data_IF_967537077852
#
_entry.id   IF_967537077852
#
_cell.length_a   1.000
_cell.length_b   1.000
_cell.length_c   1.000
_cell.angle_alpha   90.00
_cell.angle_beta   90.00
_cell.angle_gamma   90.00
#
_symmetry.space_group_name_H-M   'P 1'
#
loop_
_entity.id
_entity.type
_entity.pdbx_description
1 polymer ?
#
# COMPACT_ATOMS: atom_id res chain seq x y z
N UNK A 1 9.54 29.04 -23.77
CA UNK A 1 9.86 28.76 -22.34
C UNK A 1 8.83 28.64 -20.91
N UNK A 2 8.12 28.67 -21.09
CA UNK A 2 7.07 29.20 -19.89
C UNK A 2 6.30 28.03 -20.20
N UNK A 3 5.47 28.08 -21.06
CA UNK A 3 5.05 26.73 -21.43
C UNK A 3 5.53 25.16 -21.35
N UNK A 4 6.52 25.29 -22.10
CA UNK A 4 7.74 23.97 -21.88
C UNK A 4 8.08 24.00 -20.33
N UNK A 5 7.97 24.53 -19.73
CA UNK A 5 8.30 24.79 -18.02
C UNK A 5 7.28 23.88 -17.53
N UNK A 6 5.89 24.51 -17.81
CA UNK A 6 4.48 23.65 -17.44
C UNK A 6 4.29 22.80 -17.77
N UNK A 7 4.73 22.17 -19.39
CA UNK A 7 4.48 20.72 -19.69
C UNK A 7 5.46 19.94 -19.19
N UNK A 8 6.75 20.44 -18.59
CA UNK A 8 7.54 19.49 -17.63
C UNK A 8 7.10 19.34 -16.34
N UNK A 9 6.51 20.09 -15.74
CA UNK A 9 5.46 19.62 -14.45
C UNK A 9 4.90 19.25 -14.46
N UNK A 10 4.05 18.99 -15.13
CA UNK A 10 2.94 17.91 -15.52
C UNK A 10 3.16 16.48 -15.62
N UNK A 11 4.42 16.76 -16.55
CA UNK A 11 4.41 14.88 -17.10
C UNK A 11 5.70 14.63 -15.94
N UNK A 12 5.98 15.57 -14.89
CA UNK A 12 7.24 14.88 -13.93
C UNK A 12 7.01 13.16 -13.54
N UNK A 13 7.72 12.57 -14.03
CA UNK A 13 8.08 10.91 -13.74
C UNK A 13 9.41 11.09 -12.98
N UNK A 14 9.46 10.05 -11.85
CA UNK A 14 10.72 10.14 -11.02
C UNK A 14 11.19 8.74 -11.57
N UNK A 15 12.31 8.76 -11.84
CA UNK A 15 13.53 7.77 -12.29
C UNK A 15 14.52 7.49 -11.66
N UNK A 16 14.68 6.52 -10.97
CA UNK A 16 15.40 6.01 -9.66
C UNK A 16 16.90 5.98 -10.58
N UNK A 17 17.79 6.55 -10.23
CA UNK A 17 19.46 6.85 -10.61
C UNK A 17 20.26 6.31 -9.92
N UNK A 18 20.81 4.84 -9.76
CA UNK A 18 22.21 4.77 -9.90
C UNK A 18 23.07 5.51 -9.55
N UNK A 19 23.99 5.90 -8.29
CA UNK A 19 24.91 6.30 -7.83
C UNK A 19 26.12 6.02 -7.65
N UNK A 20 27.81 6.15 -7.84
CA UNK A 20 28.81 5.58 -6.99
C UNK A 20 28.61 5.92 -6.21
N UNK A 21 28.17 7.05 -5.51
CA UNK A 21 28.00 7.24 -3.55
C UNK A 21 27.14 6.29 -3.03
N UNK A 22 26.33 5.09 -3.66
CA UNK A 22 25.91 4.04 -3.07
C UNK A 22 26.93 3.07 -3.05
N UNK A 23 27.93 2.87 -3.51
CA UNK A 23 29.14 1.58 -3.07
C UNK A 23 30.08 1.89 -1.82
N UNK A 24 29.40 3.08 -1.47
CA UNK A 24 30.32 3.27 -0.29
C UNK A 24 29.72 2.90 1.47
N UNK A 25 30.95 2.76 1.86
CA UNK A 25 31.13 1.74 3.22
C UNK A 25 29.60 1.81 4.39
N UNK A 26 29.39 2.83 4.80
CA UNK A 26 27.97 3.20 5.08
C UNK A 26 26.82 2.25 4.59
N UNK A 27 26.79 2.34 3.29
CA UNK A 27 25.68 1.35 3.04
C UNK A 27 25.61 -0.06 2.33
N UNK A 28 26.76 -0.29 2.87
CA UNK A 28 27.52 -2.30 2.80
C UNK A 28 26.66 -3.21 3.44
N UNK A 29 26.15 -2.81 4.72
CA UNK A 29 24.62 -3.37 5.45
C UNK A 29 23.52 -3.33 4.75
N UNK A 30 23.14 -2.18 3.69
CA UNK A 30 21.62 -2.39 3.52
C UNK A 30 22.30 -3.75 1.80
N UNK A 31 24.00 -3.09 1.17
CA UNK A 31 23.57 -4.29 0.21
C UNK A 31 23.86 -5.95 0.81
N UNK A 32 24.64 -6.44 1.87
CA UNK A 32 24.33 -7.16 2.45
C UNK A 32 22.85 -7.98 2.61
N UNK A 33 21.68 -6.98 3.07
CA UNK A 33 20.48 -7.15 3.23
C UNK A 33 20.02 -7.55 1.62
N UNK A 34 19.94 -6.91 0.96
CA UNK A 34 19.88 -6.66 -0.63
C UNK A 34 20.12 -8.14 -1.14
N UNK A 35 21.74 -8.32 -0.54
CA UNK A 35 22.27 -10.16 -1.19
C UNK A 35 21.67 -11.14 -0.40
N UNK A 36 21.28 -11.03 0.62
CA UNK A 36 20.41 -11.94 1.00
C UNK A 36 19.13 -12.07 0.86
N UNK A 37 18.55 -11.19 0.86
CA UNK A 37 17.22 -11.10 -0.06
C UNK A 37 17.16 -11.99 -1.40
N UNK A 38 17.82 -11.73 -2.17
CA UNK A 38 18.12 -11.84 -3.54
C UNK A 38 18.48 -13.86 -3.88
N UNK A 39 19.65 -13.73 -2.68
CA UNK A 39 19.76 -15.63 -2.38
C UNK A 39 18.10 -16.24 -1.58
N UNK A 40 17.52 -15.36 -0.84
CA UNK A 40 16.58 -16.14 -0.49
C UNK A 40 15.17 -16.44 -1.28
N UNK A 41 15.15 -15.22 -2.05
CA UNK A 41 14.15 -15.54 -3.37
C UNK A 41 13.88 -16.78 -4.24
N UNK A 42 15.45 -16.79 -4.35
CA UNK A 42 15.71 -18.21 -5.40
C UNK A 42 15.13 -19.45 -5.04
N UNK A 43 15.23 -19.60 -3.40
CA UNK A 43 14.65 -20.52 -2.36
C UNK A 43 12.82 -20.74 -2.85
N UNK A 44 12.27 -22.09 -3.29
CA UNK A 44 10.62 -22.07 -3.27
C UNK A 44 10.05 -21.55 -1.91
N UNK A 45 8.88 -21.23 -2.36
CA UNK A 45 8.11 -20.17 -1.59
C UNK A 45 7.81 -21.12 -0.39
N UNK A 46 7.30 -22.02 -0.54
CA UNK A 46 6.81 -23.28 -0.03
C UNK A 46 8.04 -23.42 1.23
N UNK A 47 9.30 -23.34 0.71
CA UNK A 47 10.46 -23.98 1.84
C UNK A 47 10.60 -22.74 2.51
N UNK A 48 10.77 -21.62 2.17
CA UNK A 48 11.35 -19.96 2.62
C UNK A 48 9.76 -19.40 4.02
N UNK A 49 8.64 -19.55 3.62
CA UNK A 49 7.68 -18.61 3.69
C UNK A 49 7.32 -19.37 5.26
N UNK A 50 7.55 -20.35 5.92
CA UNK A 50 7.59 -20.66 7.02
C UNK A 50 8.51 -20.28 7.94
N UNK A 51 9.67 -20.24 7.48
CA UNK A 51 10.98 -19.75 8.13
C UNK A 51 10.98 -18.04 8.16
N UNK A 52 10.21 -17.62 6.90
CA UNK A 52 10.55 -16.41 7.44
C UNK A 52 9.02 -16.35 8.07
N UNK A 53 8.23 -16.39 8.10
CA UNK A 53 6.89 -15.97 8.93
C UNK A 53 7.14 -16.25 10.43
N UNK A 54 7.98 -17.36 10.90
CA UNK A 54 8.48 -17.08 12.07
C UNK A 54 9.35 -15.92 12.73
N UNK A 55 10.33 -15.67 11.68
CA UNK A 55 11.43 -15.04 11.66
C UNK A 55 10.59 -13.69 11.63
N UNK A 56 9.37 -13.02 11.22
CA UNK A 56 8.56 -11.93 11.53
C UNK A 56 8.19 -11.79 12.41
N UNK A 57 7.38 -12.79 12.98
CA UNK A 57 7.05 -13.02 14.08
C UNK A 57 7.88 -12.63 15.46
N UNK A 58 9.13 -13.20 15.51
CA UNK A 58 10.24 -12.79 16.23
C UNK A 58 10.71 -11.68 16.39
N UNK A 59 10.79 -10.94 15.26
CA UNK A 59 11.60 -9.37 15.28
C UNK A 59 9.68 -8.53 15.49
N UNK A 60 8.84 -8.83 15.31
CA UNK A 60 7.68 -7.91 15.56
C UNK A 60 7.97 -7.93 16.98
N UNK A 61 7.82 -8.71 17.83
CA UNK A 61 7.97 -9.07 19.64
C UNK A 61 9.05 -7.70 19.86
N UNK A 62 10.19 -7.72 19.15
CA UNK A 62 11.22 -6.85 19.67
C UNK A 62 10.89 -5.21 19.07
N UNK A 63 9.79 -5.57 18.00
CA UNK A 63 9.41 -3.65 17.34
C UNK A 63 8.22 -3.23 18.35
N UNK A 64 8.77 -2.91 19.90
CA UNK A 64 8.07 -2.18 20.71
C UNK A 64 7.08 -1.07 20.20
N UNK A 65 7.64 -0.22 19.63
CA UNK A 65 6.44 1.24 19.25
C UNK A 65 5.72 0.55 18.25
N UNK A 66 6.22 -0.20 16.77
CA UNK A 66 5.33 -0.83 15.97
C UNK A 66 4.49 -1.65 16.26
N UNK A 67 4.78 -2.53 17.02
CA UNK A 67 3.41 -2.96 18.04
C UNK A 67 2.57 -2.29 18.99
N UNK A 68 3.02 -1.71 19.52
CA UNK A 68 1.88 -0.93 20.39
C UNK A 68 1.06 0.18 19.47
N UNK A 69 1.66 0.71 18.30
CA UNK A 69 0.63 1.16 17.44
C UNK A 69 -0.92 0.28 16.57
N UNK A 70 -0.05 -1.31 16.43
CA UNK A 70 -1.25 -1.53 15.81
C UNK A 70 -2.15 -2.42 17.33
N UNK A 71 -1.41 -2.62 18.33
CA UNK A 71 -2.20 -2.63 19.25
C UNK A 71 -3.72 -1.88 19.45
N UNK A 72 -3.13 -0.13 19.42
CA UNK A 72 -3.88 0.81 19.96
C UNK A 72 -4.85 0.81 18.41
N UNK A 73 -4.69 0.80 17.40
CA UNK A 73 -5.62 0.61 16.15
C UNK A 73 -5.96 -0.19 16.19
N UNK A 74 -5.79 -1.68 16.77
CA UNK A 74 -6.88 -2.62 16.92
C UNK A 74 -7.80 -2.38 18.05
N UNK A 75 -7.65 -2.37 18.97
CA UNK A 75 -8.44 -1.52 20.33
C UNK A 75 -9.25 -0.73 19.88
N UNK A 76 -9.09 0.03 19.01
CA UNK A 76 -10.34 1.55 18.94
C UNK A 76 -10.71 1.14 17.32
N UNK A 77 -10.29 0.33 16.72
CA UNK A 77 -11.12 0.06 15.01
C UNK A 77 -12.00 -1.54 15.43
N UNK A 78 -11.48 -2.50 16.33
CA UNK A 78 -12.25 -3.81 16.48
C UNK A 78 -12.30 -4.10 17.94
N UNK A 79 -12.49 -3.50 18.65
CA UNK A 79 -12.76 -3.64 20.09
C UNK A 79 -13.71 -4.83 20.64
N UNK A 80 -14.59 -5.60 19.77
CA UNK A 80 -15.18 -6.85 20.08
C UNK A 80 -14.38 -7.66 19.97
N UNK A 81 -12.40 -7.89 19.48
CA UNK A 81 -11.26 -8.71 19.79
C UNK A 81 -10.87 -8.66 21.24
N UNK A 82 -11.16 -9.92 21.25
CA UNK A 82 -10.39 -10.37 22.70
C UNK A 82 -8.95 -10.03 22.53
N UNK A 83 -7.92 -9.87 23.45
CA UNK A 83 -6.50 -9.15 23.75
C UNK A 83 -5.79 -10.46 23.15
N UNK A 84 -5.82 -11.70 23.00
CA UNK A 84 -5.57 -13.14 22.23
C UNK A 84 -5.47 -12.67 20.91
N UNK A 85 -6.72 -12.43 20.39
CA UNK A 85 -7.04 -12.46 19.41
C UNK A 85 -6.42 -11.32 18.05
N UNK A 86 -6.39 -9.83 19.06
CA UNK A 86 -5.27 -8.94 18.50
C UNK A 86 -3.91 -9.34 18.19
N UNK A 87 -3.82 -9.93 19.42
CA UNK A 87 -1.79 -10.21 19.45
C UNK A 87 -1.83 -11.10 18.11
N UNK A 88 -2.65 -12.55 18.02
CA UNK A 88 -2.53 -13.25 16.73
C UNK A 88 -2.66 -12.45 15.87
N UNK A 89 -3.47 -11.44 15.39
CA UNK A 89 -3.43 -10.52 13.93
C UNK A 89 -1.89 -9.93 13.65
N UNK A 90 -1.72 -8.89 14.89
CA UNK A 90 -0.17 -8.81 15.13
C UNK A 90 0.96 -9.68 14.58
N UNK A 91 0.83 -10.68 15.47
CA UNK A 91 2.08 -11.82 15.14
C UNK A 91 1.83 -12.17 13.58
N UNK A 92 0.79 -12.64 13.23
CA UNK A 92 0.47 -12.91 11.60
C UNK A 92 0.24 -11.50 10.30
N UNK A 93 0.38 -9.80 10.64
CA UNK A 93 0.86 -9.05 9.90
C UNK A 93 2.21 -9.11 9.77
N UNK A 94 2.91 -9.38 10.93
CA UNK A 94 4.65 -9.89 11.17
C UNK A 94 5.21 -10.61 10.11
N UNK A 95 4.40 -11.57 10.77
CA UNK A 95 4.62 -12.78 9.53
C UNK A 95 4.70 -12.89 8.16
N UNK A 96 3.47 -11.88 7.93
CA UNK A 96 3.34 -11.97 6.67
C UNK A 96 3.88 -11.02 5.82
N UNK A 97 5.23 -9.54 6.57
CA UNK A 97 5.34 -8.69 6.06
C UNK A 97 6.93 -9.15 5.16
N UNK A 98 7.86 -10.40 5.69
CA UNK A 98 9.51 -10.42 5.05
C UNK A 98 8.55 -11.43 4.15
N UNK A 99 7.01 -11.97 3.57
CA UNK A 99 6.81 -13.24 3.16
C UNK A 99 6.85 -12.65 1.73
N UNK A 100 5.53 -11.43 1.92
CA UNK A 100 5.40 -10.53 0.70
C UNK A 100 6.53 -9.83 0.13
N UNK A 101 7.44 -9.38 1.15
CA UNK A 101 8.19 -8.58 0.75
C UNK A 101 9.48 -9.59 -0.17
N UNK A 102 9.42 -10.72 0.04
CA UNK A 102 10.33 -11.45 -0.63
C UNK A 102 9.55 -11.83 -1.90
N UNK A 103 8.31 -11.65 -2.11
CA UNK A 103 7.49 -12.07 -3.23
C UNK A 103 7.92 -11.09 -4.42
N UNK A 104 8.30 -9.77 -3.80
CA UNK A 104 8.17 -8.65 -4.62
C UNK A 104 9.43 -8.13 -5.34
N UNK A 105 10.89 -8.97 -4.29
CA UNK A 105 12.38 -9.55 -4.47
C UNK A 105 12.47 -10.59 -5.57
N UNK A 106 11.61 -11.24 -5.44
CA UNK A 106 11.22 -12.68 -6.65
C UNK A 106 10.98 -11.99 -7.95
N UNK A 107 9.84 -11.55 -7.61
CA UNK A 107 9.20 -10.52 -9.12
C UNK A 107 10.15 -10.19 -10.13
N UNK A 108 10.83 -8.88 -9.13
CA UNK A 108 12.72 -8.22 -9.53
C UNK A 108 13.43 -8.78 -9.83
N UNK A 109 14.16 -9.94 -9.92
CA UNK A 109 15.26 -10.70 -9.99
C UNK A 109 15.18 -12.05 -10.70
N UNK A 110 13.68 -12.24 -10.66
CA UNK A 110 13.68 -13.75 -11.40
C UNK A 110 12.32 -13.39 -12.38
N UNK A 111 12.33 -15.01 -13.23
CA UNK A 111 10.91 -14.86 -14.65
C UNK A 111 10.09 -14.65 -13.47
N UNK A 112 9.04 -13.27 -13.93
CA UNK A 112 7.82 -13.02 -13.72
C UNK A 112 6.84 -14.39 -13.24
N UNK A 113 7.00 -15.01 -14.47
CA UNK A 113 5.85 -16.27 -14.43
C UNK A 113 6.54 -17.27 -12.98
N UNK A 114 7.31 -17.28 -12.61
CA UNK A 114 7.37 -18.13 -11.76
C UNK A 114 6.78 -17.47 -10.16
N UNK A 115 6.15 -16.37 -9.91
CA UNK A 115 5.56 -15.80 -8.96
C UNK A 115 4.25 -15.68 -9.13
N UNK A 116 3.93 -15.77 -10.56
CA UNK A 116 2.45 -15.64 -11.19
C UNK A 116 1.67 -16.77 -10.88
N UNK A 117 2.68 -17.92 -11.19
CA UNK A 117 1.58 -19.01 -10.78
C UNK A 117 1.10 -19.30 -9.68
N UNK A 118 2.03 -18.56 -9.01
CA UNK A 118 1.31 -18.54 -7.13
C UNK A 118 -0.31 -17.63 -7.11
N UNK A 119 -0.38 -16.80 -8.44
CA UNK A 119 -1.41 -15.65 -7.76
C UNK A 119 -2.73 -16.31 -8.47
N UNK A 120 -3.67 -15.59 -7.50
CA UNK A 120 -5.21 -15.64 -8.15
C UNK A 120 -5.83 -14.34 -8.12
N UNK A 121 -6.59 -14.15 -8.86
CA UNK A 121 -7.34 -12.73 -9.33
C UNK A 121 -9.03 -13.42 -9.19
N UNK A 122 -9.31 -12.29 -8.29
CA UNK A 122 -10.81 -12.24 -7.93
C UNK A 122 -11.36 -11.35 -8.28
N UNK A 123 -12.55 -11.07 -9.25
CA UNK A 123 -13.04 -9.50 -9.81
C UNK A 123 -12.44 -9.52 -10.64
N UNK A 124 -11.75 -10.18 -11.88
CA UNK A 124 -10.74 -9.76 -12.83
C UNK A 124 -11.45 -9.10 -13.66
N UNK A 125 -12.58 -9.73 -14.15
CA UNK A 125 -13.72 -9.46 -15.12
C UNK A 125 -14.36 -8.31 -14.95
N UNK A 126 -14.11 -7.80 -13.96
CA UNK A 126 -14.61 -6.32 -13.68
C UNK A 126 -14.11 -5.51 -14.50
N UNK A 127 -12.63 -5.56 -14.14
CA UNK A 127 -11.29 -4.36 -14.97
C UNK A 127 -11.34 -5.09 -16.35
N UNK A 128 -11.31 -6.29 -16.56
CA UNK A 128 -11.79 -6.33 -18.59
C UNK A 128 -13.16 -5.65 -18.96
N UNK A 129 -14.52 -5.62 -18.41
CA UNK A 129 -15.40 -5.11 -18.37
C UNK A 129 -15.03 -3.73 -18.46
N UNK A 130 -14.51 -2.95 -18.05
CA UNK A 130 -14.08 -1.31 -18.16
C UNK A 130 -13.18 -1.05 -19.28
N UNK A 131 -12.15 -1.98 -19.01
CA UNK A 131 -10.95 -1.96 -19.86
C UNK A 131 -11.77 -2.36 -21.39
N UNK A 132 -12.65 -3.01 -21.69
CA UNK A 132 -13.66 -2.66 -22.89
C UNK A 132 -14.33 -1.74 -23.68
N UNK A 133 -14.74 -1.35 -22.23
CA UNK A 133 -15.73 -0.21 -22.51
C UNK A 133 -14.17 1.29 -22.28
N UNK A 134 -13.11 1.04 -22.45
CA UNK A 134 -12.21 2.23 -23.09
C UNK A 134 -12.37 3.53 -21.54
N UNK A 135 -12.57 3.00 -20.35
CA UNK A 135 -12.59 3.73 -18.85
C UNK A 135 -11.31 3.66 -18.63
N UNK A 136 -10.81 5.01 -17.72
CA UNK A 136 -9.54 5.00 -17.22
C UNK A 136 -10.17 4.40 -15.99
N UNK A 137 -9.43 3.92 -14.95
CA UNK A 137 -9.04 3.24 -13.95
C UNK A 137 -8.09 3.77 -13.33
N UNK A 138 -8.68 3.89 -11.82
CA UNK A 138 -7.74 4.38 -10.62
C UNK A 138 -7.88 2.92 -9.81
N UNK A 139 -7.33 2.43 -9.02
CA UNK A 139 -7.77 1.54 -7.89
C UNK A 139 -7.23 2.08 -6.70
N UNK A 140 -8.24 2.18 -5.71
CA UNK A 140 -7.62 1.62 -4.69
C UNK A 140 -7.92 0.83 -3.55
N UNK A 141 -6.56 0.87 -2.63
CA UNK A 141 -5.68 -0.07 -1.82
C UNK A 141 -4.96 0.41 -1.21
N UNK A 142 -5.72 -0.26 -0.13
CA UNK A 142 -5.22 -0.06 1.41
C UNK A 142 -3.95 -0.51 1.73
N UNK A 143 -3.27 0.24 2.38
CA UNK A 143 -2.17 -0.44 2.85
C UNK A 143 -1.69 -1.90 3.00
N UNK A 144 -1.35 -2.96 2.61
CA UNK A 144 -0.96 -3.93 3.07
C UNK A 144 0.95 -4.68 2.66
N UNK A 145 1.09 -5.48 2.89
CA UNK A 145 2.11 -5.80 2.82
C UNK A 145 2.43 -6.25 1.50
N UNK A 146 2.00 -6.91 0.61
CA UNK A 146 2.03 -7.08 -0.45
C UNK A 146 1.23 -5.76 -1.88
N UNK A 147 0.84 -4.55 -1.35
CA UNK A 147 0.40 -3.54 -1.91
C UNK A 147 0.89 -3.37 -3.08
N UNK A 148 2.26 -3.47 -3.64
CA UNK A 148 3.01 -2.81 -4.73
C UNK A 148 2.66 -4.30 -5.73
N UNK A 149 2.67 -5.64 -5.48
CA UNK A 149 2.32 -7.07 -6.21
C UNK A 149 1.99 -6.95 -7.10
N UNK A 150 -0.05 -6.30 -6.93
CA UNK A 150 -0.42 -6.11 -8.17
C UNK A 150 -0.06 -5.29 -9.38
N UNK A 151 0.51 -4.19 -8.86
CA UNK A 151 0.73 -3.24 -9.59
C UNK A 151 2.15 -3.30 -10.52
N UNK A 152 2.95 -4.28 -10.01
CA UNK A 152 4.15 -5.12 -10.64
C UNK A 152 3.58 -5.98 -11.63
N UNK A 153 2.57 -7.16 -11.45
CA UNK A 153 1.79 -7.88 -12.07
C UNK A 153 1.07 -7.64 -13.54
N UNK A 154 0.62 -6.47 -13.08
CA UNK A 154 -0.35 -5.57 -13.92
C UNK A 154 0.43 -5.07 -14.89
N UNK A 155 1.67 -4.36 -14.67
CA UNK A 155 3.09 -4.04 -15.72
C UNK A 155 3.70 -4.90 -16.25
N UNK A 156 3.35 -6.21 -15.99
CA UNK A 156 4.46 -7.46 -16.39
C UNK A 156 3.59 -8.06 -17.77
N UNK A 157 1.90 -7.73 -17.15
CA UNK A 157 1.15 -8.28 -18.54
C UNK A 157 0.91 -7.54 -19.29
N UNK A 158 1.43 -6.37 -19.40
CA UNK A 158 1.78 -5.23 -20.78
C UNK A 158 1.05 -3.91 -19.92
N UNK A 159 0.16 -4.04 -18.76
CA UNK A 159 -0.78 -2.58 -18.52
C UNK A 159 0.19 -1.41 -17.97
N UNK A 160 -0.43 -0.30 -18.74
CA UNK A 160 0.65 1.01 -18.01
C UNK A 160 -0.50 1.14 -16.91
N UNK A 161 0.79 0.96 -15.63
CA UNK A 161 0.15 1.45 -14.52
C UNK A 161 1.16 2.98 -14.21
N UNK A 162 0.41 3.94 -13.21
CA UNK A 162 0.87 5.07 -12.85
C UNK A 162 0.55 4.98 -11.22
N UNK A 163 1.39 5.66 -10.02
CA UNK A 163 0.94 5.22 -8.54
C UNK A 163 2.04 6.81 -7.94
N UNK A 164 1.12 7.15 -7.09
CA UNK A 164 2.11 8.13 -6.03
C UNK A 164 2.96 7.53 -5.24
N UNK A 165 4.05 8.17 -4.78
CA UNK A 165 5.03 7.47 -3.94
C UNK A 165 5.46 8.63 -3.04
N UNK A 166 6.08 8.03 -1.85
CA UNK A 166 6.71 8.90 -0.88
C UNK A 166 8.21 8.82 -0.98
N UNK A 167 9.53 9.68 -0.71
CA UNK A 167 10.59 9.06 -1.28
C UNK A 167 11.06 8.75 0.14
N UNK A 168 12.05 7.48 0.16
CA UNK A 168 12.64 7.21 1.75
C UNK A 168 13.71 8.62 1.75
N UNK A 169 13.57 8.04 2.95
CA UNK A 169 14.83 9.31 3.62
C UNK A 169 16.29 8.76 3.27
N UNK A 170 16.64 7.23 3.16
CA UNK A 170 17.79 7.08 2.73
C UNK A 170 17.96 6.90 1.14
N UNK A 171 18.69 7.27 0.61
CA UNK A 171 18.80 7.68 -0.98
C UNK A 171 18.50 6.33 -1.74
N UNK A 172 19.79 5.30 -0.63
CA UNK A 172 19.71 3.59 -1.37
C UNK A 172 18.71 3.27 -1.31
N UNK A 173 17.75 3.06 -0.08
CA UNK A 173 17.15 2.45 -0.24
C UNK A 173 15.53 3.03 -1.09
N UNK A 174 15.65 4.09 -1.10
CA UNK A 174 15.03 5.04 -2.02
C UNK A 174 14.67 4.31 -3.66
N UNK A 175 16.35 4.51 -4.16
CA UNK A 175 16.52 3.87 -5.44
C UNK A 175 16.38 2.26 -5.61
N UNK A 176 16.71 1.59 -3.97
CA UNK A 176 15.89 0.29 -4.47
C UNK A 176 15.07 -0.21 -5.03
N UNK A 177 14.43 0.26 -3.89
CA UNK A 177 12.70 0.05 -3.78
C UNK A 177 11.72 1.08 -4.54
N UNK A 178 12.17 2.11 -5.49
CA UNK A 178 11.54 2.65 -6.62
C UNK A 178 12.33 1.59 -8.08
N UNK A 179 13.37 1.45 -7.86
CA UNK A 179 13.84 0.43 -9.03
C UNK A 179 12.77 -1.15 -9.47
N UNK A 180 12.88 -1.51 -7.97
CA UNK A 180 12.21 -2.76 -7.84
C UNK A 180 10.52 -2.66 -8.76
N UNK A 181 9.55 -1.65 -7.99
CA UNK A 181 8.23 -0.87 -8.70
C UNK A 181 8.34 -0.90 -10.16
N UNK A 182 9.14 -0.07 -10.22
CA UNK A 182 9.05 0.21 -12.33
C UNK A 182 10.23 -1.22 -13.14
N UNK A 183 10.42 -2.20 -12.44
CA UNK A 183 10.95 -3.41 -12.99
C UNK A 183 9.91 -3.90 -14.42
N UNK A 184 9.17 -3.73 -14.15
CA UNK A 184 8.16 -4.08 -15.30
C UNK A 184 7.44 -2.82 -16.07
N UNK A 185 7.94 -1.57 -16.12
CA UNK A 185 7.32 -0.57 -16.58
C UNK A 185 6.54 0.20 -15.52
N UNK A 186 6.00 1.47 -15.51
CA UNK A 186 4.95 2.36 -15.14
C UNK A 186 5.61 3.49 -14.56
N UNK A 187 4.61 4.51 -14.25
CA UNK A 187 5.10 5.62 -14.02
C UNK A 187 5.03 6.05 -12.39
N UNK A 188 6.20 6.49 -11.66
CA UNK A 188 6.21 6.96 -10.30
C UNK A 188 5.99 8.54 -10.11
N UNK A 189 5.44 8.98 -9.74
CA UNK A 189 5.16 10.28 -9.25
C UNK A 189 5.24 10.54 -7.56
N UNK A 190 6.13 11.84 -7.47
CA UNK A 190 6.92 11.81 -5.85
C UNK A 190 5.26 13.05 -4.71
N UNK A 191 5.50 12.45 -4.37
CA UNK A 191 4.20 13.43 -3.35
C UNK A 191 4.54 14.98 -3.14
N UNK A 192 6.47 15.41 -3.18
CA UNK A 192 6.67 16.44 -3.89
C UNK A 192 6.24 17.37 -5.23
N UNK A 193 6.00 16.39 -5.89
CA UNK A 193 5.73 17.20 -7.39
C UNK A 193 4.11 17.55 -7.35
N UNK A 194 3.43 17.05 -6.23
CA UNK A 194 1.37 17.09 -5.90
C UNK A 194 0.92 16.11 -7.01
N UNK A 195 -0.33 16.12 -7.50
CA UNK A 195 -1.05 15.39 -7.90
C UNK A 195 -1.21 15.51 -9.12
N UNK A 196 -1.02 16.79 -9.70
CA UNK A 196 -1.25 17.03 -11.25
C UNK A 196 -0.64 15.89 -12.85
N UNK A 197 0.73 15.48 -11.88
CA UNK A 197 1.61 14.57 -12.75
C UNK A 197 1.01 13.13 -12.74
N UNK A 198 -0.12 13.00 -11.77
CA UNK A 198 -0.33 11.21 -11.67
C UNK A 198 -1.65 11.39 -12.10
N UNK A 199 -2.48 12.89 -12.00
CA UNK A 199 -3.93 13.08 -13.48
C UNK A 199 -3.37 12.71 -14.20
N UNK A 200 -2.15 13.70 -14.67
CA UNK A 200 -2.00 13.40 -15.97
C UNK A 200 -1.22 12.31 -16.51
N UNK A 201 -1.04 11.40 -16.52
CA UNK A 201 -0.49 10.04 -16.40
C UNK A 201 -2.17 9.09 -16.45
N UNK A 202 -2.91 9.21 -15.59
CA UNK A 202 -4.19 8.82 -15.93
C UNK A 202 -4.92 8.86 -17.04
N UNK A 203 -5.44 10.17 -17.44
CA UNK A 203 -5.79 11.04 -18.71
C UNK A 203 -5.10 10.45 -19.67
N UNK A 204 -4.02 9.62 -19.82
CA UNK A 204 -3.09 9.18 -20.96
C UNK A 204 -3.34 7.67 -20.92
N UNK A 205 -4.33 7.48 -20.36
CA UNK A 205 -4.61 5.99 -20.16
C UNK A 205 -3.54 5.04 -19.37
N UNK A 206 -2.87 5.79 -18.44
CA UNK A 206 -2.10 4.69 -17.91
C UNK A 206 -3.27 4.52 -16.42
N UNK A 207 -3.37 3.43 -16.27
CA UNK A 207 -3.98 2.91 -14.99
C UNK A 207 -3.51 3.10 -13.39
N UNK A 208 -4.36 4.48 -12.66
CA UNK A 208 -4.04 5.05 -11.61
C UNK A 208 -3.82 3.60 -10.31
N UNK A 209 -3.02 3.45 -9.54
CA UNK A 209 -2.76 3.35 -8.24
C UNK A 209 -2.72 4.02 -6.85
N UNK A 210 -3.51 4.04 -6.67
CA UNK A 210 -3.98 5.04 -5.11
C UNK A 210 -4.27 4.56 -4.08
N UNK A 211 -3.77 5.09 -2.64
CA UNK A 211 -3.29 4.04 -1.52
C UNK A 211 -4.23 5.66 -0.73
N UNK A 212 -5.76 4.71 0.18
CA UNK A 212 -6.62 6.06 0.55
C UNK A 212 -6.39 6.77 1.98
N UNK A 213 -5.01 5.75 2.63
CA UNK A 213 -5.86 4.66 3.94
C UNK A 213 -4.95 5.32 4.87
N UNK A 214 -3.86 6.69 4.46
CA UNK A 214 -3.33 7.25 5.56
C UNK A 214 -4.05 8.18 5.77
N UNK A 215 -3.52 8.55 7.00
CA UNK A 215 -3.71 10.24 7.80
C UNK A 215 -3.11 11.28 7.24
N UNK A 216 -3.31 11.98 6.71
CA UNK A 216 -3.00 13.52 5.66
C UNK A 216 -3.32 14.85 6.96
N UNK A 217 -3.52 14.53 7.81
CA UNK A 217 -4.29 15.67 8.79
C UNK A 217 -5.89 15.90 8.88
N UNK A 218 -6.06 17.42 9.75
CA UNK A 218 -6.95 18.04 9.36
C UNK A 218 -7.59 18.72 8.62
N UNK A 219 -6.67 19.19 7.59
CA UNK A 219 -6.82 20.15 6.17
C UNK A 219 -7.17 19.28 5.16
N UNK A 220 -8.41 19.77 4.59
CA UNK A 220 -9.01 19.05 3.57
C UNK A 220 -9.69 17.45 4.24
N UNK A 221 -9.53 16.87 5.31
CA UNK A 221 -10.06 15.70 5.72
C UNK A 221 -11.25 15.71 6.42
N UNK A 222 -11.84 14.71 6.04
CA UNK A 222 -13.20 14.34 6.86
C UNK A 222 -13.40 13.77 8.02
N UNK A 223 -14.09 13.89 8.91
CA UNK A 223 -13.93 12.59 10.29
C UNK A 223 -15.08 12.18 10.29
N UNK A 224 -14.65 11.06 9.53
CA UNK A 224 -15.75 10.13 9.44
C UNK A 224 -15.52 8.82 10.01
N UNK A 225 -16.54 7.83 9.98
CA UNK A 225 -16.71 6.37 10.96
C UNK A 225 -15.49 5.48 10.09
N UNK A 226 -14.59 4.89 11.08
CA UNK A 226 -13.61 3.93 10.50
C UNK A 226 -13.86 2.44 10.77
N UNK A 227 -13.84 1.70 10.75
CA UNK A 227 -14.53 0.62 12.31
C UNK A 227 -15.54 0.84 13.04
N UNK A 228 -14.96 0.46 14.12
CA UNK A 228 -15.56 0.95 15.45
C UNK A 228 -15.31 2.68 16.21
N UNK A 229 -14.42 3.24 15.43
CA UNK A 229 -14.10 4.33 15.66
C UNK A 229 -14.35 5.28 14.54
N UNK A 230 -13.40 6.99 14.67
CA UNK A 230 -13.44 7.85 13.29
C UNK A 230 -12.62 7.97 12.94
N UNK A 231 -12.03 8.19 11.39
CA UNK A 231 -10.35 9.03 11.00
C UNK A 231 -10.66 10.56 10.21
N UNK A 232 -9.34 10.98 10.17
CA UNK A 232 -9.60 11.95 9.40
C UNK A 232 -8.99 11.32 8.15
N UNK A 233 -10.51 11.38 7.12
CA UNK A 233 -10.20 10.70 5.75
C UNK A 233 -10.09 11.71 4.73
N UNK A 234 -9.09 11.60 3.83
CA UNK A 234 -8.92 12.85 2.88
C UNK A 234 -9.74 12.27 1.76
N UNK A 235 -10.57 12.81 1.35
CA UNK A 235 -11.65 12.55 0.07
C UNK A 235 -11.47 12.58 -1.19
N UNK A 236 -9.86 12.46 -1.72
CA UNK A 236 -9.39 12.60 -2.85
C UNK A 236 -9.86 12.04 -4.26
N UNK A 237 -10.36 10.81 -3.77
CA UNK A 237 -10.92 10.00 -4.83
C UNK A 237 -11.57 10.15 -5.73
N UNK A 238 -13.28 11.31 -4.86
CA UNK A 238 -14.01 12.08 -5.61
C UNK A 238 -13.59 12.78 -6.67
N UNK A 239 -12.29 13.19 -6.22
CA UNK A 239 -12.24 14.32 -7.02
C UNK A 239 -11.06 13.94 -8.05
N UNK A 240 -10.44 13.26 -7.81
CA UNK A 240 -9.93 12.29 -8.96
C UNK A 240 -10.62 11.41 -9.92
N UNK A 241 -11.82 10.52 -9.48
CA UNK A 241 -13.34 9.80 -10.31
C UNK A 241 -13.23 11.34 -11.44
N UNK A 242 -13.50 12.51 -11.00
CA UNK A 242 -14.74 13.44 -11.80
C UNK A 242 -13.36 13.96 -12.61
N UNK A 243 -12.08 14.19 -12.69
CA UNK A 243 -10.62 15.05 -13.19
C UNK A 243 -10.28 13.65 -14.01
N UNK A 244 -10.28 12.87 -13.69
CA UNK A 244 -9.25 11.91 -14.40
C UNK A 244 -10.66 10.96 -15.49
N UNK A 245 -11.87 10.85 -15.32
CA UNK A 245 -12.96 10.35 -15.88
C UNK A 245 -12.66 9.05 -15.60
N UNK A 246 -12.55 8.76 -14.22
CA UNK A 246 -12.15 7.12 -14.04
C UNK A 246 -12.89 6.48 -12.93
N UNK A 247 -12.80 5.48 -13.40
CA UNK A 247 -13.44 4.45 -12.33
C UNK A 247 -13.13 4.35 -11.17
N UNK A 248 -13.18 4.00 -9.54
CA UNK A 248 -12.41 4.26 -8.35
C UNK A 248 -12.74 2.36 -8.40
N UNK A 249 -12.09 1.65 -8.52
CA UNK A 249 -11.91 -0.06 -8.56
C UNK A 249 -11.22 0.02 -7.29
N UNK A 250 -12.24 -0.59 -5.79
CA UNK A 250 -11.05 -1.03 -4.78
C UNK A 250 -10.69 -2.63 -5.10
N UNK A 251 -9.17 -2.60 -4.52
CA UNK A 251 -8.12 -4.03 -4.75
C UNK A 251 -7.26 -4.28 -3.21
N UNK A 252 -7.42 -5.35 -2.95
CA UNK A 252 -6.67 -5.75 -1.91
C UNK A 252 -6.02 -7.30 -2.06
N UNK A 253 -4.82 -7.12 -2.12
CA UNK A 253 -3.52 -8.03 -1.54
C UNK A 253 -3.97 -8.76 -0.56
N UNK A 254 -4.00 -10.57 -0.58
CA UNK A 254 -3.79 -10.77 0.61
C UNK A 254 -3.13 -11.95 0.74
N UNK A 255 -1.80 -12.49 1.17
CA UNK A 255 -0.43 -13.58 0.94
C UNK A 255 -0.47 -14.20 2.04
N UNK A 256 -0.98 -15.22 1.53
CA UNK A 256 -1.11 -16.28 2.59
C UNK A 256 0.81 -17.39 2.60
N UNK A 257 0.91 -17.18 3.80
CA UNK A 257 2.03 -17.78 3.79
C UNK A 257 2.41 -18.92 4.02
N UNK A 258 1.22 -19.87 4.41
CA UNK A 258 1.08 -21.43 4.49
C UNK A 258 1.00 -22.21 3.26
N UNK A 259 0.46 -21.27 2.17
CA UNK A 259 0.44 -21.83 0.78
C UNK A 259 1.39 -21.34 0.01
N UNK A 260 2.11 -20.15 -0.06
CA UNK A 260 2.65 -19.37 -0.26
C UNK A 260 1.60 -18.75 -1.93
N UNK A 261 0.84 -18.29 -1.70
CA UNK A 261 -0.05 -17.98 -2.74
C UNK A 261 -0.98 -16.81 -2.02
N UNK A 262 -0.98 -15.48 -3.34
CA UNK A 262 -1.45 -14.45 -3.55
C UNK A 262 -2.53 -13.91 -3.89
N UNK A 263 -3.84 -13.95 -3.27
CA UNK A 263 -5.13 -13.45 -3.98
C UNK A 263 -4.78 -12.37 -3.88
N UNK A 264 -5.81 -12.19 -4.95
CA UNK A 264 -6.34 -10.40 -5.42
C UNK A 264 -7.65 -10.08 -5.50
N UNK A 265 -8.08 -9.55 -4.56
CA UNK A 265 -9.59 -9.28 -4.49
C UNK A 265 -9.53 -7.69 -4.95
N UNK A 266 -10.61 -8.00 -6.05
CA UNK A 266 -11.56 -6.62 -6.52
C UNK A 266 -12.51 -6.57 -6.40
N UNK A 267 -12.91 -6.12 -6.14
CA UNK A 267 -14.43 -5.37 -6.23
C UNK A 267 -15.18 -4.44 -7.37
N UNK A 268 -16.68 -4.50 -7.09
CA UNK A 268 -17.45 -4.03 -8.05
C UNK A 268 -17.02 -1.99 -8.09
N UNK A 269 -16.91 -1.36 -8.70
CA UNK A 269 -16.47 -0.26 -9.11
C UNK A 269 -17.34 1.21 -7.95
N UNK A 270 -17.06 2.20 -7.44
CA UNK A 270 -17.54 2.92 -6.84
C UNK A 270 -18.24 3.70 -6.96
N UNK A 271 -19.04 3.63 -8.07
CA UNK A 271 -19.99 4.74 -9.09
C UNK A 271 -20.75 5.25 -8.29
N UNK A 272 -21.30 4.73 -7.41
CA UNK A 272 -22.57 5.48 -6.13
C UNK A 272 -22.29 6.97 -5.72
N UNK A 273 -20.73 6.90 -5.38
CA UNK A 273 -19.65 8.52 -5.39
C UNK A 273 -19.48 9.66 -6.34
N UNK A 274 -20.15 9.21 -7.58
CA UNK A 274 -20.22 10.18 -8.18
C UNK A 274 -21.25 11.25 -7.86
N UNK A 275 -20.40 12.21 -7.89
CA UNK A 275 -21.41 13.74 -7.34
C UNK A 275 -21.72 13.97 -6.23
N UNK A 276 -21.41 12.76 -4.91
CA UNK A 276 -21.29 12.80 -4.11
C UNK A 276 -20.53 14.06 -3.27
N UNK A 277 -21.05 14.74 -2.05
CA UNK A 277 -19.75 15.10 -1.14
C UNK A 277 -18.76 14.92 -0.33
N UNK A 278 -17.69 15.52 -0.06
CA UNK A 278 -16.94 14.77 0.44
C UNK A 278 -16.92 13.96 1.54
N UNK A 279 -18.02 14.16 2.85
CA UNK A 279 -18.34 13.36 3.73
C UNK A 279 -18.27 12.25 3.66
N UNK A 280 -19.47 11.78 2.49
CA UNK A 280 -19.99 10.99 1.85
C UNK A 280 -18.90 9.96 1.07
N UNK A 281 -18.20 10.74 0.45
CA UNK A 281 -17.08 10.05 -0.38
C UNK A 281 -16.20 8.99 0.84
N UNK A 282 -15.62 10.66 1.44
CA UNK A 282 -14.69 10.07 2.76
C UNK A 282 -15.70 8.77 3.45
N UNK A 283 -16.54 8.98 3.58
CA UNK A 283 -17.45 7.52 4.68
C UNK A 283 -17.27 5.95 3.70
N UNK A 284 -17.60 6.17 2.23
CA UNK A 284 -17.35 5.16 1.22
C UNK A 284 -16.10 4.66 1.05
N UNK A 285 -15.02 5.62 1.15
CA UNK A 285 -14.01 5.01 1.28
C UNK A 285 -13.24 4.30 2.60
N UNK A 286 -13.62 4.78 3.60
CA UNK A 286 -13.79 3.93 4.68
C UNK A 286 -14.77 2.50 4.68
N UNK A 287 -15.52 2.71 4.10
CA UNK A 287 -16.32 1.37 4.12
C UNK A 287 -15.99 0.27 3.03
N UNK A 288 -14.90 0.65 2.02
CA UNK A 288 -14.44 -0.40 1.45
C UNK A 288 -13.08 -0.68 1.55
N UNK A 289 -12.97 0.07 2.54
CA UNK A 289 -11.31 -0.30 3.69
C UNK A 289 -11.74 -1.41 4.67
N UNK A 290 -12.98 -0.74 5.26
CA UNK A 290 -13.16 -2.00 5.97
C UNK A 290 -13.71 -3.40 5.66
N UNK A 291 -14.54 -3.33 5.01
CA UNK A 291 -15.21 -4.57 3.86
C UNK A 291 -13.85 -5.10 3.16
N UNK A 292 -12.84 -4.32 2.95
CA UNK A 292 -11.24 -5.41 2.38
C UNK A 292 -10.39 -5.77 3.45
N UNK A 293 -10.40 -4.65 4.27
CA UNK A 293 -9.81 -5.72 5.57
C UNK A 293 -10.07 -6.30 6.81
N UNK A 294 -11.26 -6.34 6.94
CA UNK A 294 -12.00 -7.19 8.07
C UNK A 294 -12.05 -9.15 7.36
N UNK A 295 -12.12 -9.23 6.38
CA UNK A 295 -12.24 -11.17 6.55
C UNK A 295 -10.62 -11.31 6.27
N UNK A 296 -9.25 -10.44 6.59
CA UNK A 296 -8.25 -10.95 6.58
C UNK A 296 -7.43 -9.89 7.09
N UNK A 297 -7.69 -9.28 8.54
CA UNK A 297 -7.08 -7.99 9.19
C UNK A 297 -5.80 -7.84 9.36
N UNK A 298 -5.14 -9.15 8.94
CA UNK A 298 -3.45 -9.81 9.58
C UNK A 298 -2.79 -9.06 8.15
N UNK A 299 -3.65 -8.84 7.59
CA UNK A 299 -2.90 -8.43 5.98
C UNK A 299 -2.59 -6.72 5.78
N UNK A 300 -3.46 -6.05 6.17
CA UNK A 300 -3.54 -4.52 6.75
C UNK A 300 -2.26 -3.88 7.49
N UNK A 301 -1.28 -2.83 7.30
CA UNK A 301 -0.46 -2.23 8.09
C UNK A 301 -0.82 -1.59 9.45
N UNK A 302 -1.51 -2.49 10.23
CA UNK A 302 -1.69 -1.59 11.68
C UNK A 302 -0.62 -1.28 12.22
N UNK A 303 0.54 -1.05 11.97
CA UNK A 303 1.94 -0.24 12.36
C UNK A 303 1.85 1.17 11.86
N UNK A 304 0.64 1.65 11.19
CA UNK A 304 0.87 3.39 10.31
C UNK A 304 -0.12 4.08 11.59
N UNK A 305 0.29 5.02 11.33
CA UNK A 305 -0.75 6.11 12.49
C UNK A 305 -1.74 6.42 11.93
N UNK A 306 -2.88 5.51 11.47
CA UNK A 306 -4.39 5.44 11.03
C UNK A 306 -4.77 6.81 11.75
N UNK A 307 -5.09 6.85 13.29
CA UNK A 307 -6.06 7.69 13.81
C UNK A 307 -4.65 8.91 14.80
N UNK A 308 -4.18 9.46 14.54
CA UNK A 308 -3.47 10.28 14.76
C UNK A 308 -3.73 11.68 14.85
N UNK A 309 -4.14 12.46 13.56
CA UNK A 309 -5.52 13.30 13.46
C UNK A 309 -6.92 13.19 14.21
N UNK A 310 -7.24 13.89 15.41
CA UNK A 310 -8.58 13.90 15.79
C UNK A 310 -9.44 15.25 15.98
N UNK A 311 -10.01 15.24 16.68
CA UNK A 311 -11.30 16.48 16.35
C UNK A 311 -10.53 17.57 17.72
N UNK A 312 -10.94 18.91 17.37
CA UNK A 312 -10.14 19.45 18.39
C UNK A 312 -10.74 19.19 19.78
N UNK A 313 -9.70 19.34 20.77
CA UNK A 313 -9.50 18.95 21.81
C UNK A 313 -9.39 17.70 22.63
N UNK A 314 -9.52 16.51 21.72
CA UNK A 314 -8.95 15.55 21.77
C UNK A 314 -7.62 14.65 21.58
N UNK A 315 -7.12 14.08 22.25
CA UNK A 315 -5.35 13.50 22.69
C UNK A 315 -5.62 12.49 21.61
N UNK A 316 -4.19 12.80 20.82
CA UNK A 316 -3.70 11.55 19.86
C UNK A 316 -3.39 10.32 20.48
N UNK A 317 -4.29 8.97 19.87
CA UNK A 317 -4.37 7.76 20.88
C UNK A 317 -3.15 7.38 20.81
N UNK A 318 -2.13 7.36 20.42
CA UNK A 318 -0.61 7.24 20.17
C UNK A 318 0.34 7.92 21.45
N UNK A 319 -0.21 9.05 22.05
CA UNK A 319 0.41 9.82 22.93
C UNK A 319 -0.13 9.01 23.93
N UNK A 320 -1.57 8.87 24.65
CA UNK A 320 -2.27 8.29 25.65
C UNK A 320 -1.54 7.35 26.28
N UNK A 321 -1.39 7.06 27.23
CA UNK A 321 -0.75 6.70 28.19
C UNK A 321 -1.56 5.18 29.28
N UNK A 322 -2.93 5.79 29.08
CA UNK A 322 -4.32 4.26 28.95
C UNK A 322 -4.47 3.53 28.67
N UNK A 323 -4.03 3.81 26.95
CA UNK A 323 -4.26 2.77 26.11
C UNK A 323 -2.64 2.01 25.72
N UNK A 324 -2.92 1.09 26.52
CA UNK A 324 -0.57 0.15 26.53
C UNK A 324 -0.13 1.10 26.68
N UNK A 325 0.54 1.49 28.18
CA UNK A 325 1.65 1.86 28.58
C UNK A 325 3.03 1.54 27.92
N UNK A 326 3.42 2.75 27.34
CA UNK A 326 4.99 2.32 26.90
C UNK A 326 5.97 1.61 28.43
N UNK A 327 5.89 0.33 27.91
CA UNK A 327 7.21 -0.34 29.17
C UNK A 327 8.31 0.37 28.54
N UNK A 328 8.98 0.76 30.24
CA UNK A 328 10.22 1.12 30.02
C UNK A 328 11.22 0.41 29.78
#
# INVERSE_FOLDING_TARGET
MEQEKKERKTNAEFIPQFTSAFLHPRYWGIWLVVGVMALLACIPARLRDPILGTLGRWVGRFSKGARRRARINLLLCMPQLTENEREHIIDEMFATAPQAMLMMVELAILPASRAYRRVRWHGMEIVDALREQQRNIIFMVPHGWAVDIPAMLMSWQGQKMAAMMHNQKNPLQDYLWNTLRRRFGGRLHTRNDGIKPFIGSVREGYWGYYLPDQDHGAEHSEFVDFFATYKATLPAIGRLMKVCRAEIVPLFPVYNGKTSQLDIYIRPPMSDINGADDHTIARRMNEEVEHLVAQNPEQYTWILKLLKTRKPGETEPYLRKDLYPRKK
#
